data_IF_398705413154
#
_entry.id   IF_398705413154
#
_cell.length_a   1.000
_cell.length_b   1.000
_cell.length_c   1.000
_cell.angle_alpha   90.00
_cell.angle_beta   90.00
_cell.angle_gamma   90.00
#
_symmetry.space_group_name_H-M   'P 1'
#
loop_
_entity.id
_entity.type
_entity.pdbx_description
1 polymer ?
#
# COMPACT_ATOMS: atom_id res chain seq x y z
N UNK A 1 29.66 -18.39 -18.67
CA UNK A 1 29.52 -17.33 -18.08
C UNK A 1 27.84 -16.32 -18.45
N UNK A 2 27.40 -17.04 -19.27
CA UNK A 2 26.04 -16.98 -19.66
C UNK A 2 25.25 -17.32 -18.44
N UNK A 3 25.15 -18.57 -17.95
CA UNK A 3 24.15 -18.90 -17.08
C UNK A 3 24.02 -18.21 -15.73
N UNK A 4 25.02 -17.56 -15.25
CA UNK A 4 25.65 -16.47 -14.68
C UNK A 4 25.05 -15.59 -14.71
N UNK A 5 24.68 -14.54 -15.75
CA UNK A 5 24.34 -13.66 -16.20
C UNK A 5 23.05 -13.60 -15.93
N UNK A 6 22.30 -14.52 -16.25
CA UNK A 6 20.85 -15.07 -16.07
C UNK A 6 20.21 -15.22 -14.95
N UNK A 7 21.06 -16.18 -13.93
CA UNK A 7 20.78 -16.02 -12.38
C UNK A 7 21.13 -14.58 -12.06
N UNK A 8 21.54 -13.99 -11.78
CA UNK A 8 21.62 -12.77 -11.93
C UNK A 8 20.83 -11.57 -11.27
N UNK A 9 20.53 -11.77 -12.95
CA UNK A 9 19.46 -10.90 -13.83
C UNK A 9 17.95 -11.28 -13.59
N UNK A 10 17.60 -12.85 -13.23
CA UNK A 10 16.59 -13.33 -12.35
C UNK A 10 16.48 -12.82 -10.64
N UNK A 11 17.94 -12.70 -10.16
CA UNK A 11 17.74 -12.46 -8.92
C UNK A 11 17.81 -11.04 -8.18
N UNK A 12 17.85 -10.00 -9.25
CA UNK A 12 17.55 -8.59 -9.35
C UNK A 12 16.23 -7.99 -9.52
N UNK A 13 15.60 -9.06 -10.85
CA UNK A 13 14.65 -8.97 -11.07
C UNK A 13 12.97 -9.76 -9.56
N UNK A 14 13.61 -10.78 -9.10
CA UNK A 14 12.61 -10.75 -7.97
C UNK A 14 13.00 -10.26 -6.88
N UNK A 15 14.34 -9.91 -6.52
CA UNK A 15 14.37 -8.66 -6.07
C UNK A 15 13.74 -7.21 -5.66
N UNK A 16 13.39 -6.98 -6.91
CA UNK A 16 13.02 -5.40 -6.92
C UNK A 16 11.47 -6.21 -6.78
N UNK A 17 10.56 -6.59 -7.20
CA UNK A 17 9.36 -7.31 -7.34
C UNK A 17 8.77 -7.61 -5.81
N UNK A 18 10.01 -8.37 -4.60
CA UNK A 18 9.66 -8.48 -3.14
C UNK A 18 9.59 -6.62 -2.75
N UNK A 19 10.87 -5.95 -3.41
CA UNK A 19 10.71 -4.90 -2.22
C UNK A 19 9.38 -3.91 -2.69
N UNK A 20 9.03 -4.00 -3.88
CA UNK A 20 7.50 -3.30 -3.83
C UNK A 20 6.11 -3.39 -2.76
N UNK A 21 6.28 -4.39 -2.00
CA UNK A 21 5.35 -5.28 -1.62
C UNK A 21 4.89 -4.67 -0.54
N UNK A 22 5.33 -3.88 -0.09
CA UNK A 22 5.58 -2.65 0.90
C UNK A 22 3.72 -2.05 0.80
N UNK A 23 3.31 -2.97 1.14
CA UNK A 23 1.90 -2.23 1.38
C UNK A 23 1.95 -1.00 1.76
N UNK A 24 1.51 0.09 0.55
CA UNK A 24 1.42 1.40 0.77
C UNK A 24 -0.42 1.34 1.82
N UNK A 25 -0.35 1.12 2.83
CA UNK A 25 -1.27 1.31 4.19
C UNK A 25 -2.11 2.56 3.58
N UNK A 26 -2.67 2.30 2.65
CA UNK A 26 -3.94 2.95 2.21
C UNK A 26 -5.09 2.58 3.43
N UNK A 27 -6.01 3.76 3.04
CA UNK A 27 -7.36 3.93 3.80
C UNK A 27 -8.53 3.72 2.52
N UNK A 28 -9.75 2.43 2.61
CA UNK A 28 -10.71 2.80 2.49
C UNK A 28 -11.48 4.24 2.94
N UNK A 29 -11.81 5.03 2.32
CA UNK A 29 -12.71 6.51 2.52
C UNK A 29 -13.82 6.71 1.27
N UNK A 30 -15.41 7.09 2.41
CA UNK A 30 -15.86 7.34 1.28
C UNK A 30 -15.82 8.70 0.55
N UNK A 31 -15.52 8.57 -0.72
CA UNK A 31 -16.07 9.76 -1.83
C UNK A 31 -17.43 9.75 -2.70
N UNK A 32 -17.59 10.55 -3.37
CA UNK A 32 -18.65 10.95 -4.11
C UNK A 32 -19.58 10.02 -4.84
N UNK A 33 -19.10 8.53 -5.02
CA UNK A 33 -19.49 7.99 -5.43
C UNK A 33 -19.59 6.44 -4.55
N UNK A 34 -19.10 6.63 -3.37
CA UNK A 34 -18.89 5.53 -2.51
C UNK A 34 -17.61 5.33 -1.70
N UNK A 35 -17.44 4.27 -1.39
CA UNK A 35 -15.83 3.65 -0.25
C UNK A 35 -15.05 3.69 -1.44
N UNK A 36 -13.76 4.48 -1.29
CA UNK A 36 -12.74 3.93 -2.70
C UNK A 36 -11.08 4.05 -1.98
N UNK A 37 -10.39 2.99 -2.25
CA UNK A 37 -8.82 2.86 -1.94
C UNK A 37 -8.02 4.27 -1.90
N UNK A 38 -7.54 4.59 -1.40
CA UNK A 38 -7.05 5.81 -0.92
C UNK A 38 -5.09 5.36 -0.68
N UNK A 39 -4.33 6.39 -1.28
CA UNK A 39 -2.64 5.85 -1.12
C UNK A 39 -2.49 6.59 0.29
N UNK A 40 -3.58 7.41 0.24
CA UNK A 40 -3.29 8.32 1.77
C UNK A 40 -4.54 8.52 2.54
N UNK A 41 -4.25 8.27 3.82
CA UNK A 41 -5.79 8.98 4.52
C UNK A 41 -5.54 10.60 4.71
N UNK A 42 -6.47 11.35 4.73
CA UNK A 42 -6.93 12.62 4.63
C UNK A 42 -8.78 12.84 4.89
N UNK A 43 -8.54 13.87 5.95
CA UNK A 43 -9.77 14.30 6.80
C UNK A 43 -10.57 13.14 7.84
N UNK A 44 -11.84 13.57 8.12
CA UNK A 44 -12.35 13.29 9.11
C UNK A 44 -12.35 11.61 9.71
N UNK A 45 -12.24 10.87 10.55
CA UNK A 45 -12.92 10.00 11.00
C UNK A 45 -13.81 9.33 10.61
N UNK A 46 -15.15 10.10 10.47
CA UNK A 46 -16.45 9.40 9.99
C UNK A 46 -16.31 8.90 8.19
N UNK A 47 -15.12 9.58 7.71
CA UNK A 47 -15.13 9.53 6.61
C UNK A 47 -14.66 7.53 5.97
N UNK A 48 -13.91 7.26 7.07
CA UNK A 48 -13.82 6.02 6.75
C UNK A 48 -14.37 4.60 7.33
N UNK A 49 -14.59 3.43 6.85
CA UNK A 49 -15.46 2.08 7.47
C UNK A 49 -14.83 2.26 8.82
N UNK A 50 -16.36 1.50 9.78
CA UNK A 50 -16.37 0.84 11.27
C UNK A 50 -15.39 1.09 11.60
N UNK A 51 -14.48 1.20 12.65
CA UNK A 51 -13.27 0.77 13.35
C UNK A 51 -11.61 1.30 12.46
N UNK A 52 -11.94 1.90 11.38
CA UNK A 52 -10.98 2.61 10.75
C UNK A 52 -10.25 4.05 11.44
N UNK A 53 -9.29 4.22 11.94
CA UNK A 53 -8.66 5.45 12.14
C UNK A 53 -8.00 5.85 11.22
N UNK A 54 -7.44 7.03 10.61
CA UNK A 54 -6.33 7.95 9.78
C UNK A 54 -5.60 8.43 10.90
N UNK A 55 -4.49 7.83 10.61
CA UNK A 55 -3.12 8.14 10.94
C UNK A 55 -2.01 8.48 9.99
N UNK A 56 -2.27 10.25 9.91
CA UNK A 56 -1.45 11.00 8.60
C UNK A 56 -0.43 10.57 8.62
N UNK A 57 0.68 9.93 9.81
CA UNK A 57 2.33 9.63 10.04
C UNK A 57 2.36 7.70 9.86
N UNK A 58 0.82 7.29 9.29
CA UNK A 58 1.13 5.55 9.82
C UNK A 58 0.27 4.81 8.43
N UNK A 59 -1.23 5.62 7.90
CA UNK A 59 -1.77 5.34 7.37
C UNK A 59 -3.36 4.78 7.94
N UNK A 60 -4.21 3.88 7.66
CA UNK A 60 -5.05 3.61 8.20
C UNK A 60 -5.06 2.58 9.16
N UNK A 61 -5.45 2.88 10.47
CA UNK A 61 -4.94 1.84 11.64
C UNK A 61 -6.59 1.52 11.61
N UNK A 62 -6.84 0.12 12.20
CA UNK A 62 -7.85 -0.61 13.04
C UNK A 62 -7.67 0.01 14.62
N UNK A 63 -8.97 0.68 14.94
CA UNK A 63 -9.18 1.22 16.67
C UNK A 63 -9.41 -0.29 17.70
#
# INVERSE_FOLDING_TARGET
>A
MKIVKIAVFAATLFGVSLATDTAYAGCYRMGETGYHWYRHCVGPSFLYPHHRRCHYRHGCRYR
#
